data_IF_344162824480
#
_entry.id   IF_344162824480
#
_cell.length_a   1.000
_cell.length_b   1.000
_cell.length_c   1.000
_cell.angle_alpha   90.00
_cell.angle_beta   90.00
_cell.angle_gamma   90.00
#
_symmetry.space_group_name_H-M   'P 1'
#
loop_
_entity.id
_entity.type
_entity.pdbx_description
1 polymer ?
#
# COMPACT_ATOMS: atom_id res chain seq x y z
N UNK A 1 -30.75 29.82 32.36
CA UNK A 1 -30.00 30.21 30.85
C UNK A 1 -31.24 30.10 30.11
N UNK A 2 -31.50 30.58 29.36
CA UNK A 2 -31.99 30.30 28.00
C UNK A 2 -30.97 29.74 27.01
N UNK A 3 -31.43 29.03 26.56
CA UNK A 3 -30.71 28.55 25.38
C UNK A 3 -30.91 28.78 24.37
N UNK A 4 -30.56 29.39 23.08
CA UNK A 4 -30.49 29.46 21.55
C UNK A 4 -30.72 28.37 21.05
N UNK A 5 -31.22 28.34 20.07
CA UNK A 5 -31.46 27.33 19.02
C UNK A 5 -31.05 27.75 17.50
N UNK A 6 -29.96 27.58 16.86
CA UNK A 6 -29.54 28.04 15.64
C UNK A 6 -29.41 27.07 14.85
N UNK A 7 -30.30 27.14 13.57
CA UNK A 7 -29.61 26.19 12.44
C UNK A 7 -28.78 26.64 11.29
N UNK A 8 -28.78 27.56 11.40
CA UNK A 8 -27.52 28.46 10.21
C UNK A 8 -27.43 29.82 10.65
N UNK A 9 -26.21 29.82 9.99
CA UNK A 9 -25.43 31.58 10.50
C UNK A 9 -25.07 31.34 8.86
N UNK A 10 -25.66 32.70 8.54
CA UNK A 10 -25.15 33.36 6.83
C UNK A 10 -24.43 34.33 6.76
N UNK A 11 -23.29 34.36 5.81
CA UNK A 11 -22.12 35.23 5.64
C UNK A 11 -23.23 36.44 5.39
N UNK A 12 -22.44 37.48 6.00
CA UNK A 12 -22.75 38.97 6.30
C UNK A 12 -23.08 39.37 5.19
N UNK A 13 -22.57 39.12 3.94
CA UNK A 13 -22.74 39.65 2.52
C UNK A 13 -22.83 39.56 1.51
N UNK A 14 -24.00 37.90 2.06
CA UNK A 14 -24.51 37.55 0.53
C UNK A 14 -25.35 36.37 1.09
N UNK A 15 -26.52 35.69 1.09
CA UNK A 15 -27.42 34.60 1.04
C UNK A 15 -27.01 32.99 1.46
N UNK A 16 -25.80 32.89 0.94
CA UNK A 16 -24.92 31.54 1.16
C UNK A 16 -24.65 31.41 2.95
N UNK A 17 -25.29 29.79 3.11
CA UNK A 17 -24.92 29.69 4.69
C UNK A 17 -23.18 29.58 4.79
N UNK A 18 -22.82 30.27 6.36
CA UNK A 18 -21.39 29.95 6.17
C UNK A 18 -21.12 29.01 7.51
N UNK A 19 -22.33 28.45 8.22
CA UNK A 19 -22.55 27.56 9.47
C UNK A 19 -22.96 27.05 9.23
N UNK A 20 -23.88 25.22 8.74
CA UNK A 20 -25.06 25.07 8.83
C UNK A 20 -24.75 23.76 9.71
N UNK A 21 -26.15 23.82 11.20
CA UNK A 21 -26.25 22.89 11.75
C UNK A 21 -27.45 21.94 11.72
N UNK A 22 -27.08 20.75 11.46
CA UNK A 22 -28.52 19.73 10.98
C UNK A 22 -28.81 18.66 12.62
N UNK A 23 -29.79 19.17 12.87
CA UNK A 23 -30.43 18.11 13.61
C UNK A 23 -30.02 16.49 13.89
N UNK A 24 -29.48 16.52 15.03
CA UNK A 24 -28.50 15.34 15.12
C UNK A 24 -28.13 14.27 14.06
N UNK A 25 -27.13 15.14 13.11
CA UNK A 25 -26.94 15.33 12.03
C UNK A 25 -25.38 15.84 11.71
N UNK A 26 -24.93 16.17 10.75
CA UNK A 26 -23.56 16.87 10.20
C UNK A 26 -23.35 18.59 11.34
N UNK A 27 -22.26 18.98 11.20
CA UNK A 27 -22.44 20.68 11.12
C UNK A 27 -21.10 20.74 10.19
N UNK A 28 -21.27 21.22 9.69
CA UNK A 28 -20.75 22.06 8.37
C UNK A 28 -20.22 23.56 8.25
N UNK A 29 -19.01 24.00 7.87
CA UNK A 29 -18.29 25.50 7.80
C UNK A 29 -18.20 25.29 6.29
N UNK A 30 -18.66 26.04 5.52
CA UNK A 30 -19.06 26.56 4.19
C UNK A 30 -18.28 27.56 3.63
N UNK A 31 -17.63 27.91 2.35
CA UNK A 31 -17.08 29.01 1.86
C UNK A 31 -18.21 28.93 0.36
N UNK A 32 -18.55 30.30 0.34
CA UNK A 32 -19.39 30.33 -0.79
C UNK A 32 -20.22 29.02 -1.12
N UNK A 33 -20.92 29.01 -0.22
CA UNK A 33 -21.92 27.72 -0.44
C UNK A 33 -21.70 26.87 -0.59
N UNK A 34 -20.49 26.26 -0.82
CA UNK A 34 -19.79 24.85 -0.45
C UNK A 34 -19.24 24.47 0.39
N UNK A 35 -19.58 23.34 1.30
CA UNK A 35 -18.80 22.41 2.48
C UNK A 35 -17.85 22.13 2.14
N UNK A 36 -16.59 23.18 3.15
CA UNK A 36 -15.01 22.53 3.28
C UNK A 36 -14.84 21.95 4.33
N UNK A 37 -15.78 21.89 5.44
CA UNK A 37 -15.24 20.99 6.86
C UNK A 37 -16.68 20.49 6.98
N UNK A 38 -17.09 19.00 7.13
CA UNK A 38 -18.35 18.54 7.61
C UNK A 38 -17.75 17.50 8.68
N UNK A 39 -18.48 17.41 9.32
CA UNK A 39 -19.01 16.78 10.65
C UNK A 39 -19.88 15.19 9.93
N UNK A 40 -19.05 14.01 10.67
CA UNK A 40 -19.90 12.88 10.46
C UNK A 40 -19.93 11.83 11.56
N UNK A 41 -20.50 11.08 11.61
CA UNK A 41 -20.82 9.84 12.74
C UNK A 41 -19.39 9.44 12.72
N UNK A 42 -18.50 9.85 12.03
CA UNK A 42 -17.18 8.56 12.49
C UNK A 42 -15.88 10.08 12.43
N UNK A 43 -16.31 10.81 12.23
CA UNK A 43 -15.37 12.38 11.62
C UNK A 43 -15.52 13.07 11.09
N UNK A 44 -14.22 13.75 10.24
CA UNK A 44 -14.81 15.29 9.38
C UNK A 44 -14.50 14.94 8.34
N UNK A 45 -15.11 15.22 7.04
CA UNK A 45 -14.98 15.02 5.55
C UNK A 45 -14.31 16.27 5.49
N UNK A 46 -13.18 16.43 4.98
CA UNK A 46 -12.70 17.99 4.53
C UNK A 46 -12.43 18.14 2.67
N UNK A 47 -12.86 18.72 2.21
CA UNK A 47 -12.96 19.03 0.34
C UNK A 47 -11.87 20.20 0.34
N UNK A 48 -11.14 19.51 -0.61
CA UNK A 48 -9.86 20.33 -0.87
C UNK A 48 -8.31 19.98 -0.09
N UNK A 49 -7.58 20.71 -0.19
CA UNK A 49 -6.48 20.75 0.65
C UNK A 49 -6.60 21.24 1.71
N UNK A 50 -5.99 19.86 2.62
CA UNK A 50 -5.59 20.50 4.32
C UNK A 50 -4.02 20.69 4.56
N UNK A 51 -3.88 21.58 4.85
CA UNK A 51 -2.47 21.83 5.50
C UNK A 51 -2.54 21.70 6.99
N UNK A 52 -2.14 20.63 7.32
CA UNK A 52 -1.57 20.06 8.85
C UNK A 52 -0.68 20.71 9.20
N UNK A 53 0.14 20.61 10.50
CA UNK A 53 0.85 21.11 11.33
C UNK A 53 1.97 19.75 11.53
N UNK A 54 0.23 18.66 12.11
CA UNK A 54 0.88 17.13 12.25
C UNK A 54 -0.33 16.55 12.42
N UNK A 55 0.00 15.90 11.95
CA UNK A 55 -1.47 14.13 12.19
C UNK A 55 -1.04 13.27 12.94
N UNK A 56 -1.98 12.74 14.12
CA UNK A 56 -1.50 11.55 15.42
C UNK A 56 -2.51 11.01 14.57
N UNK A 57 -2.02 9.13 14.88
CA UNK A 57 -2.64 8.32 14.59
C UNK A 57 -2.45 7.38 13.31
N UNK A 58 -3.22 7.02 12.82
CA UNK A 58 -3.09 6.08 11.76
C UNK A 58 -4.34 7.17 10.22
N UNK A 59 -3.15 7.20 9.39
CA UNK A 59 -3.54 7.84 7.89
C UNK A 59 -3.92 6.47 6.88
N UNK A 60 -5.40 6.40 7.05
CA UNK A 60 -5.89 5.47 6.09
C UNK A 60 -6.05 6.19 5.04
N UNK A 61 -5.69 6.07 3.47
CA UNK A 61 -5.50 6.78 2.27
C UNK A 61 -6.72 5.29 1.91
N UNK A 62 -7.34 5.41 1.16
CA UNK A 62 -8.41 4.70 0.55
C UNK A 62 -8.16 4.39 -0.83
N UNK A 63 -7.56 5.48 -1.37
CA UNK A 63 -6.85 5.53 -2.75
C UNK A 63 -5.66 6.76 -3.34
N UNK A 64 -5.22 6.83 -2.12
CA UNK A 64 -4.35 8.22 -2.33
C UNK A 64 -2.76 8.24 -2.82
N UNK A 65 -2.28 8.86 -3.51
CA UNK A 65 -0.81 8.69 -3.73
C UNK A 65 0.02 9.94 -2.99
N UNK A 66 1.24 9.73 -2.26
CA UNK A 66 2.18 10.57 -1.23
C UNK A 66 2.94 11.30 -2.65
N UNK A 67 3.05 12.39 -2.83
CA UNK A 67 3.66 12.91 -3.99
C UNK A 67 4.72 13.53 -3.50
N UNK A 68 4.48 13.86 -2.43
CA UNK A 68 6.05 14.66 -1.59
C UNK A 68 7.10 13.49 -0.99
N UNK A 69 8.23 14.20 -0.34
CA UNK A 69 9.06 13.07 0.10
C UNK A 69 8.73 12.66 1.71
N UNK A 70 8.80 11.39 2.07
CA UNK A 70 8.23 10.88 3.02
C UNK A 70 9.85 10.42 3.99
N UNK A 71 10.10 11.12 5.12
CA UNK A 71 10.98 10.81 5.77
C UNK A 71 10.11 9.99 6.87
N UNK A 72 10.46 8.53 7.48
CA UNK A 72 10.11 7.84 8.59
C UNK A 72 10.79 7.68 9.30
N UNK A 73 10.51 8.13 10.70
CA UNK A 73 11.71 8.20 12.19
C UNK A 73 12.17 7.25 12.64
N UNK A 74 11.44 6.30 12.20
CA UNK A 74 11.38 4.69 12.99
C UNK A 74 11.56 3.47 11.65
N UNK A 75 11.50 2.60 12.30
CA UNK A 75 11.37 1.44 11.25
C UNK A 75 10.37 1.23 10.01
N UNK A 76 10.07 0.98 9.16
CA UNK A 76 9.06 0.27 8.46
C UNK A 76 9.11 -0.93 8.36
N UNK A 77 7.62 -1.12 8.50
CA UNK A 77 7.28 -2.47 8.65
C UNK A 77 5.95 -2.93 7.81
N UNK A 78 6.96 -3.66 6.85
CA UNK A 78 6.21 -4.58 5.45
C UNK A 78 5.52 -5.82 6.13
N UNK A 79 4.27 -5.66 5.12
CA UNK A 79 3.61 -6.84 5.34
C UNK A 79 4.46 -7.89 4.46
N UNK A 80 4.27 -9.46 5.05
CA UNK A 80 4.62 -10.54 5.30
C UNK A 80 3.60 -11.42 4.65
N UNK A 81 3.79 -12.15 3.25
CA UNK A 81 2.64 -12.54 2.44
C UNK A 81 3.24 -14.17 1.94
N UNK A 82 2.33 -15.10 2.68
CA UNK A 82 2.68 -16.35 2.57
C UNK A 82 1.75 -17.34 1.18
N UNK A 83 2.50 -16.94 0.29
CA UNK A 83 2.18 -17.13 -0.88
C UNK A 83 1.11 -19.22 -0.79
N UNK A 84 0.07 -19.45 -1.37
CA UNK A 84 -0.21 -20.35 -1.45
C UNK A 84 0.15 -20.94 -2.51
N UNK A 85 0.94 -22.23 -2.43
CA UNK A 85 1.03 -23.07 -3.81
C UNK A 85 0.50 -23.39 -4.62
N UNK A 86 0.82 -22.90 -6.00
CA UNK A 86 -0.19 -23.66 -7.12
C UNK A 86 0.82 -23.98 -8.44
N UNK A 87 0.98 -24.45 -9.38
CA UNK A 87 1.09 -24.71 -10.59
C UNK A 87 1.39 -23.53 -10.69
N UNK A 88 1.14 -22.34 -11.13
CA UNK A 88 1.49 -20.98 -11.29
C UNK A 88 1.53 -19.75 -10.28
N UNK A 89 1.94 -19.05 -10.20
CA UNK A 89 1.55 -17.93 -8.98
C UNK A 89 2.31 -16.61 -9.74
N UNK A 90 1.57 -15.86 -9.82
CA UNK A 90 1.66 -14.48 -10.16
C UNK A 90 2.78 -13.72 -8.59
N UNK A 91 3.92 -13.20 -9.30
CA UNK A 91 4.84 -12.15 -8.18
C UNK A 91 4.25 -11.19 -8.15
N UNK A 92 3.29 -11.14 -6.85
CA UNK A 92 2.71 -8.98 -6.81
C UNK A 92 2.94 -8.83 -5.53
N UNK A 93 3.67 -7.43 -5.22
CA UNK A 93 3.92 -6.94 -4.31
C UNK A 93 2.90 -6.46 -3.39
N UNK A 94 1.77 -6.16 -4.50
CA UNK A 94 0.17 -5.65 -3.55
C UNK A 94 0.18 -6.61 -2.14
N UNK A 95 0.12 -7.87 -2.35
CA UNK A 95 -0.12 -9.01 -1.55
C UNK A 95 1.12 -8.64 -0.02
N UNK A 96 2.06 -7.98 -0.05
CA UNK A 96 3.12 -8.11 0.65
C UNK A 96 4.29 -7.88 0.12
N UNK A 97 5.35 -6.59 0.26
CA UNK A 97 6.97 -6.78 -0.04
C UNK A 97 7.49 -7.68 0.20
N UNK A 98 7.30 -8.72 0.88
CA UNK A 98 7.86 -9.56 1.47
C UNK A 98 7.27 -11.14 1.42
N UNK A 99 7.47 -11.65 0.56
CA UNK A 99 6.93 -12.80 0.29
C UNK A 99 7.60 -14.04 0.63
N UNK A 100 6.86 -15.07 1.12
CA UNK A 100 7.44 -16.52 1.06
C UNK A 100 6.78 -17.72 0.42
N UNK A 101 7.19 -18.71 -0.37
CA UNK A 101 6.99 -19.50 -1.27
C UNK A 101 7.34 -20.95 -1.02
N UNK A 102 6.33 -21.91 -0.38
CA UNK A 102 7.04 -23.50 -0.28
C UNK A 102 6.20 -24.27 -1.41
N UNK A 103 7.22 -24.41 -2.22
CA UNK A 103 7.22 -25.17 -3.39
C UNK A 103 6.79 -26.83 -3.25
N UNK A 104 6.04 -27.01 -3.59
CA UNK A 104 5.64 -28.73 -3.62
C UNK A 104 5.54 -29.62 -4.79
N UNK A 105 6.11 -28.94 -5.77
CA UNK A 105 6.46 -29.59 -6.69
C UNK A 105 7.49 -28.23 -8.17
N UNK A 106 7.69 -28.94 -9.17
CA UNK A 106 7.97 -27.97 -10.24
C UNK A 106 7.39 -26.97 -10.52
N UNK A 107 7.11 -25.28 -10.17
CA UNK A 107 6.43 -24.22 -10.46
C UNK A 107 6.72 -23.32 -11.11
N UNK A 108 5.58 -22.60 -11.79
CA UNK A 108 5.79 -21.42 -12.63
C UNK A 108 5.30 -20.09 -11.55
N UNK A 109 6.66 -18.85 -12.21
CA UNK A 109 6.38 -17.81 -11.42
C UNK A 109 5.94 -16.61 -12.62
N UNK A 110 4.82 -15.84 -12.44
CA UNK A 110 4.61 -14.51 -13.61
C UNK A 110 4.61 -13.46 -13.03
N UNK A 111 5.51 -12.50 -13.31
CA UNK A 111 5.44 -11.63 -13.20
C UNK A 111 3.96 -10.26 -13.33
N UNK A 112 4.04 -9.76 -11.82
CA UNK A 112 2.85 -8.63 -11.56
C UNK A 112 3.56 -7.51 -11.42
N UNK A 113 4.73 -6.93 -11.01
CA UNK A 113 5.02 -6.04 -10.37
C UNK A 113 4.98 -4.95 -11.63
N UNK A 114 5.13 -3.40 -10.74
CA UNK A 114 4.74 -2.45 -11.94
C UNK A 114 6.24 -1.68 -11.84
N UNK A 115 7.09 -0.92 -12.98
CA UNK A 115 7.78 -0.20 -13.34
C UNK A 115 8.41 0.51 -11.63
N UNK A 116 9.34 0.30 -11.08
CA UNK A 116 9.70 1.24 -9.96
C UNK A 116 9.20 0.32 -8.41
N UNK A 117 8.34 -0.47 -8.69
CA UNK A 117 8.72 -1.67 -7.23
C UNK A 117 9.56 -2.57 -7.22
N UNK A 118 9.75 -3.38 -5.76
CA UNK A 118 10.59 -4.22 -5.75
C UNK A 118 9.91 -5.07 -5.00
N UNK A 119 10.38 -6.59 -4.76
CA UNK A 119 9.94 -7.84 -3.40
C UNK A 119 11.23 -8.41 -3.26
N UNK A 120 10.93 -8.81 -1.72
CA UNK A 120 12.16 -9.89 -1.49
C UNK A 120 10.88 -11.15 -1.53
N UNK A 121 11.72 -11.77 -2.76
CA UNK A 121 10.87 -13.23 -2.44
C UNK A 121 11.76 -14.47 -1.78
N UNK A 122 11.23 -15.01 -0.76
CA UNK A 122 12.30 -16.15 0.13
C UNK A 122 10.67 -17.43 -0.59
N UNK A 123 12.13 -18.49 -1.15
CA UNK A 123 11.51 -19.71 -1.74
C UNK A 123 12.10 -20.76 -0.56
N UNK A 124 11.38 -21.65 -0.51
CA UNK A 124 11.95 -23.00 0.06
C UNK A 124 11.27 -24.19 -1.12
N UNK A 125 12.27 -25.26 -1.52
CA UNK A 125 11.81 -25.92 -2.05
C UNK A 125 11.66 -27.58 -0.98
N UNK A 126 10.33 -28.04 -1.30
CA UNK A 126 10.66 -29.10 -0.28
C UNK A 126 11.03 -30.21 -0.46
N UNK A 127 11.93 -30.14 -1.53
CA UNK A 127 12.99 -31.59 -2.30
C UNK A 127 13.71 -30.53 -3.16
N UNK A 128 15.28 -31.00 -2.74
CA UNK A 128 15.95 -30.33 -4.07
C UNK A 128 15.90 -30.09 -4.81
N UNK A 129 15.03 -31.25 -5.89
CA UNK A 129 14.97 -30.95 -7.32
C UNK A 129 13.85 -30.13 -7.84
N UNK A 130 13.15 -29.50 -7.07
CA UNK A 130 12.30 -28.38 -7.42
C UNK A 130 12.73 -27.34 -8.22
N UNK A 131 12.76 -26.95 -9.22
CA UNK A 131 12.83 -25.60 -9.55
C UNK A 131 11.40 -24.49 -9.86
N UNK A 132 11.81 -23.77 -9.89
CA UNK A 132 11.31 -22.73 -9.82
C UNK A 132 11.05 -22.07 -11.64
N UNK A 133 10.24 -22.01 -12.25
CA UNK A 133 10.12 -21.19 -13.97
C UNK A 133 10.05 -19.67 -13.31
N UNK A 134 10.94 -18.94 -14.07
CA UNK A 134 11.01 -17.51 -13.97
C UNK A 134 10.14 -17.06 -14.83
N UNK A 135 9.35 -16.02 -14.42
CA UNK A 135 9.13 -15.18 -15.91
C UNK A 135 10.48 -14.49 -16.80
N UNK A 136 9.77 -13.75 -17.59
CA UNK A 136 11.10 -13.13 -18.90
C UNK A 136 11.68 -12.00 -17.49
N UNK A 137 13.02 -12.27 -17.67
CA UNK A 137 13.63 -11.34 -16.34
C UNK A 137 15.20 -11.44 -16.62
N UNK A 138 16.20 -10.51 -16.05
CA UNK A 138 17.35 -10.01 -16.13
C UNK A 138 18.06 -10.77 -15.11
N UNK A 139 18.99 -11.23 -14.86
CA UNK A 139 19.60 -11.53 -13.86
C UNK A 139 20.43 -10.80 -13.37
N UNK A 140 20.84 -10.35 -12.45
CA UNK A 140 21.78 -10.03 -11.54
C UNK A 140 22.97 -11.08 -11.53
N UNK A 141 24.30 -10.90 -11.68
CA UNK A 141 25.12 -12.27 -12.31
C UNK A 141 25.36 -13.23 -13.70
N UNK A 142 23.88 -12.79 -14.19
CA UNK A 142 23.95 -13.10 -15.29
C UNK A 142 23.07 -14.88 -15.30
N UNK A 143 22.90 -15.42 -14.27
CA UNK A 143 21.80 -16.53 -14.38
C UNK A 143 20.96 -16.82 -12.99
N UNK A 144 19.66 -17.75 -13.07
CA UNK A 144 18.89 -17.68 -12.03
C UNK A 144 19.56 -18.64 -11.15
N UNK A 145 19.29 -18.40 -9.85
CA UNK A 145 19.89 -19.34 -8.40
C UNK A 145 19.61 -20.73 -8.80
N UNK A 146 20.31 -21.60 -8.47
CA UNK A 146 19.97 -22.92 -7.48
C UNK A 146 19.62 -22.88 -6.61
N UNK A 147 18.32 -23.41 -6.05
CA UNK A 147 17.53 -22.98 -4.69
C UNK A 147 17.86 -24.20 -3.93
N UNK A 148 18.58 -23.46 -2.63
CA UNK A 148 18.70 -24.29 -1.41
C UNK A 148 18.04 -25.34 -1.09
N UNK A 149 16.68 -25.93 -1.64
CA UNK A 149 15.87 -27.04 -1.16
C UNK A 149 15.54 -26.75 0.11
N UNK A 150 15.29 -27.25 1.35
CA UNK A 150 14.99 -27.06 2.40
C UNK A 150 15.19 -26.05 2.76
N UNK A 151 16.67 -25.53 2.85
CA UNK A 151 17.21 -24.52 3.18
C UNK A 151 16.74 -23.14 2.20
N UNK A 152 15.57 -22.25 2.48
CA UNK A 152 15.16 -21.23 1.98
C UNK A 152 15.69 -20.15 1.24
N UNK A 153 15.82 -20.01 -0.27
CA UNK A 153 16.76 -19.11 -0.86
C UNK A 153 15.99 -17.85 -0.90
N UNK A 154 16.67 -16.63 -0.49
CA UNK A 154 16.05 -15.26 -0.73
C UNK A 154 16.66 -14.86 -1.79
N UNK A 155 15.49 -13.66 -2.86
CA UNK A 155 16.08 -12.91 -3.95
C UNK A 155 15.21 -12.24 -4.15
N UNK A 156 15.95 -11.01 -4.42
CA UNK A 156 15.19 -9.43 -4.34
C UNK A 156 14.89 -9.76 -6.16
N UNK A 157 13.61 -9.06 -6.21
CA UNK A 157 13.16 -8.67 -7.38
C UNK A 157 12.58 -7.44 -7.72
N UNK A 158 13.05 -6.39 -8.66
CA UNK A 158 12.63 -4.95 -8.68
C UNK A 158 12.36 -5.10 -10.49
N UNK A 159 11.69 -3.90 -10.50
CA UNK A 159 11.02 -3.90 -11.92
C UNK A 159 11.68 -2.07 -12.28
N UNK A 160 12.12 -2.09 -13.59
CA UNK A 160 12.90 -0.95 -14.20
C UNK A 160 12.22 -0.67 -15.30
N UNK A 161 11.53 0.09 -15.76
CA UNK A 161 10.50 0.37 -17.76
C UNK A 161 9.96 -1.34 -17.15
N UNK A 162 10.12 -2.05 -18.35
CA UNK A 162 9.57 -3.12 -18.90
C UNK A 162 10.61 -4.22 -18.21
N UNK A 163 11.47 -4.26 -17.57
CA UNK A 163 12.66 -5.26 -17.72
C UNK A 163 12.40 -5.65 -16.01
N UNK A 164 11.81 -6.90 -15.62
CA UNK A 164 12.33 -7.63 -14.54
C UNK A 164 13.19 -8.03 -14.30
N UNK A 165 13.96 -7.76 -13.29
CA UNK A 165 15.19 -7.84 -12.64
C UNK A 165 15.02 -9.22 -11.70
N UNK A 166 16.33 -9.78 -11.03
CA UNK A 166 16.54 -10.61 -9.91
C UNK A 166 17.94 -10.67 -9.21
N UNK A 167 17.87 -10.72 -8.25
CA UNK A 167 19.62 -10.94 -7.42
C UNK A 167 18.82 -11.74 -6.60
N UNK A 168 19.89 -12.61 -6.58
CA UNK A 168 19.98 -13.75 -5.79
C UNK A 168 20.61 -12.94 -4.07
N UNK A 169 19.73 -13.05 -3.08
CA UNK A 169 20.73 -12.22 -1.61
C UNK A 169 21.60 -13.57 -1.23
N UNK A 170 20.83 -14.92 -1.11
CA UNK A 170 21.68 -15.82 -0.82
C UNK A 170 20.77 -17.16 0.14
N UNK A 171 21.17 -17.94 0.32
CA UNK A 171 20.40 -18.71 1.14
C UNK A 171 20.44 -18.72 2.40
N UNK A 172 19.26 -18.89 3.49
CA UNK A 172 19.43 -18.74 4.57
C UNK A 172 19.66 -19.50 5.63
N UNK A 173 20.86 -19.46 6.18
CA UNK A 173 21.12 -21.09 6.81
C UNK A 173 22.18 -20.37 8.24
#
# INVERSE_FOLDING_TARGET
MSTVKVEEIQHPSNSNNAVSIASDSSVSLKHSGSAKLATTSTGVTITGACAATTLSGSLTASTGTFTGEAIFQKEITETVFAITDASSVALDPINGMIQTWTLGANRTATDSLTTGQSMLLIITASSSNYTLTWPTMTWVGGSAPTLGGATPTAIELFKVGSTLYGATVGDLG
#
